data_IF_687823017629
#
_entry.id   IF_687823017629
#
_cell.length_a   1.000
_cell.length_b   1.000
_cell.length_c   1.000
_cell.angle_alpha   90.00
_cell.angle_beta   90.00
_cell.angle_gamma   90.00
#
_symmetry.space_group_name_H-M   'P 1'
#
loop_
_entity.id
_entity.type
_entity.pdbx_description
1 polymer ?
#
# COMPACT_ATOMS: atom_id res chain seq x y z
N UNK A 1 -15.16 17.55 -10.99
CA UNK A 1 -14.05 17.30 -9.61
C UNK A 1 -14.46 19.33 -9.02
N UNK A 2 -15.54 19.26 -8.16
CA UNK A 2 -15.47 20.73 -7.88
C UNK A 2 -14.41 20.99 -7.29
N UNK A 3 -13.07 21.75 -7.19
CA UNK A 3 -12.83 22.60 -6.00
C UNK A 3 -13.22 23.62 -5.80
N UNK A 4 -13.37 23.77 -3.83
CA UNK A 4 -13.25 24.34 -3.13
C UNK A 4 -12.48 25.47 -3.04
N UNK A 5 -12.58 26.74 -2.25
CA UNK A 5 -11.67 27.38 -2.04
C UNK A 5 -11.59 27.86 -0.88
N UNK A 6 -11.37 28.28 0.27
CA UNK A 6 -10.83 29.01 1.11
C UNK A 6 -10.58 30.53 1.34
N UNK A 7 -10.68 31.46 1.35
CA UNK A 7 -9.84 33.01 1.58
C UNK A 7 -9.13 33.41 2.69
N UNK A 8 -8.03 33.53 2.59
CA UNK A 8 -7.15 33.70 3.68
C UNK A 8 -6.07 35.24 3.31
N UNK A 9 -6.80 36.19 3.77
CA UNK A 9 -6.61 37.40 3.08
C UNK A 9 -6.84 37.61 1.71
N UNK A 10 -5.80 38.06 0.97
CA UNK A 10 -6.35 38.53 -0.60
C UNK A 10 -5.87 37.43 -1.42
N UNK A 11 -5.79 35.58 -0.50
CA UNK A 11 -5.94 35.04 -1.64
C UNK A 11 -7.07 33.96 -1.23
N UNK A 12 -6.91 32.87 -2.39
CA UNK A 12 -7.87 31.64 -2.40
C UNK A 12 -7.31 30.92 -2.84
N UNK A 13 -7.60 29.96 -1.41
CA UNK A 13 -6.47 28.76 -1.08
C UNK A 13 -7.53 27.66 -1.46
N UNK A 14 -7.05 26.56 -2.28
CA UNK A 14 -7.83 25.39 -2.88
C UNK A 14 -7.76 24.67 -1.65
N UNK A 15 -9.34 24.13 -1.23
CA UNK A 15 -9.51 23.03 -0.29
C UNK A 15 -8.98 21.67 -0.61
N UNK A 16 -8.00 21.09 -0.93
CA UNK A 16 -7.19 19.99 -1.52
C UNK A 16 -7.40 18.85 0.16
N UNK A 17 -8.33 18.02 -0.21
CA UNK A 17 -8.54 16.58 0.52
C UNK A 17 -7.42 15.86 0.20
N UNK A 18 -6.60 15.44 0.65
CA UNK A 18 -5.51 14.32 0.74
C UNK A 18 -6.25 13.22 1.07
N UNK A 19 -6.58 12.04 0.69
CA UNK A 19 -7.37 10.69 1.56
C UNK A 19 -5.95 9.92 1.67
N UNK A 20 -6.10 9.86 2.88
CA UNK A 20 -5.26 9.10 3.76
C UNK A 20 -5.20 7.49 3.37
N UNK A 21 -4.14 7.52 2.95
CA UNK A 21 -3.95 5.64 2.47
C UNK A 21 -3.16 4.78 4.03
N UNK A 22 -3.71 3.76 3.80
CA UNK A 22 -3.21 2.89 5.46
C UNK A 22 -1.58 3.11 5.00
N UNK A 23 -1.08 3.08 5.98
CA UNK A 23 0.42 2.89 5.95
C UNK A 23 0.44 1.06 5.24
N UNK A 24 1.53 1.04 4.83
CA UNK A 24 1.90 0.19 4.14
C UNK A 24 2.55 -1.57 4.96
N UNK A 25 2.84 -2.08 5.20
CA UNK A 25 3.23 -3.08 5.92
C UNK A 25 4.96 -3.92 5.03
N UNK A 26 5.27 -4.70 5.61
CA UNK A 26 6.62 -5.21 5.13
C UNK A 26 6.85 -5.57 3.86
N UNK A 27 5.26 -6.55 3.14
CA UNK A 27 5.34 -7.16 2.24
C UNK A 27 5.09 -5.84 1.26
N UNK A 28 4.04 -4.97 1.11
CA UNK A 28 3.52 -3.94 0.64
C UNK A 28 4.41 -3.35 0.24
N UNK A 29 5.52 -2.98 1.02
CA UNK A 29 6.79 -1.96 1.00
C UNK A 29 7.77 -2.56 -0.37
N UNK A 30 7.93 -3.93 -0.12
CA UNK A 30 8.71 -4.81 -1.38
C UNK A 30 8.01 -4.67 -2.30
N UNK A 31 6.17 -4.78 -2.60
CA UNK A 31 5.92 -4.96 -3.47
C UNK A 31 5.81 -3.63 -4.12
N UNK A 32 5.95 -2.54 -3.45
CA UNK A 32 6.39 -0.97 -4.56
C UNK A 32 7.61 -1.00 -4.75
N UNK A 33 8.53 -1.69 -4.13
CA UNK A 33 10.07 -1.63 -4.78
C UNK A 33 10.17 -2.26 -5.70
N UNK A 34 9.41 -3.86 -6.03
CA UNK A 34 9.93 -4.26 -7.29
C UNK A 34 8.97 -3.58 -8.36
N UNK A 35 7.73 -3.19 -7.92
CA UNK A 35 7.25 -2.20 -9.33
C UNK A 35 7.75 -0.90 -10.10
N UNK A 36 8.50 -0.60 -9.10
CA UNK A 36 9.42 0.17 -9.21
C UNK A 36 10.46 0.11 -9.88
N UNK A 37 11.20 -1.24 -9.35
CA UNK A 37 12.52 -1.65 -10.10
C UNK A 37 12.43 -2.12 -11.27
N UNK A 38 11.24 -2.91 -11.29
CA UNK A 38 10.83 -4.21 -12.40
C UNK A 38 9.69 -3.74 -13.15
N UNK A 39 9.08 -2.90 -12.92
CA UNK A 39 7.47 -3.16 -13.18
C UNK A 39 7.15 -1.32 -13.87
N UNK A 40 7.81 -0.48 -14.37
CA UNK A 40 8.09 0.79 -14.46
C UNK A 40 6.94 1.55 -15.02
N UNK A 41 5.91 0.50 -16.23
CA UNK A 41 5.15 0.99 -16.90
C UNK A 41 3.69 0.87 -16.05
N UNK A 42 3.72 -0.15 -15.02
CA UNK A 42 2.73 -0.47 -14.17
C UNK A 42 2.64 0.43 -13.26
N UNK A 43 3.80 0.71 -12.07
CA UNK A 43 3.91 1.64 -11.54
C UNK A 43 3.32 2.95 -11.72
N UNK A 44 4.00 3.37 -13.04
CA UNK A 44 3.33 4.80 -13.68
C UNK A 44 1.93 4.47 -13.47
N UNK A 45 1.11 4.17 -14.28
CA UNK A 45 -0.10 3.45 -14.58
C UNK A 45 -0.64 3.45 -12.77
N UNK A 46 -0.73 2.86 -12.00
CA UNK A 46 -0.91 2.92 -10.88
C UNK A 46 -0.62 4.45 -9.94
N UNK A 47 0.94 4.89 -10.26
CA UNK A 47 1.09 5.90 -9.52
C UNK A 47 -0.23 7.38 -10.51
N UNK A 48 -0.26 7.49 -11.65
CA UNK A 48 -1.55 8.43 -12.43
C UNK A 48 -2.71 8.05 -12.18
N UNK A 49 -3.16 7.12 -11.72
CA UNK A 49 -4.51 6.63 -11.51
C UNK A 49 -4.97 6.63 -9.63
N UNK A 50 -3.78 7.54 -8.89
CA UNK A 50 -3.85 6.98 -7.61
C UNK A 50 -4.27 5.79 -7.17
N UNK A 51 -4.24 4.65 -7.13
CA UNK A 51 -4.18 2.94 -7.05
C UNK A 51 -2.91 2.52 -6.59
N UNK A 52 -1.99 3.40 -6.87
CA UNK A 52 -0.22 2.37 -6.26
C UNK A 52 -0.86 1.61 -4.90
N UNK A 53 -0.87 2.65 -3.75
CA UNK A 53 -1.22 2.34 -2.71
C UNK A 53 -2.16 1.17 -1.66
N UNK A 54 -3.46 1.33 -2.89
CA UNK A 54 -4.76 0.45 -2.40
C UNK A 54 -3.97 -0.62 -2.93
N UNK A 55 -3.69 -0.76 -4.28
CA UNK A 55 -2.82 -2.31 -5.28
C UNK A 55 -1.79 -2.86 -3.72
N UNK A 56 -1.03 -2.18 -3.46
CA UNK A 56 0.05 -2.65 -2.29
C UNK A 56 -0.53 -2.87 -1.22
N UNK A 57 -1.09 -2.12 -0.21
CA UNK A 57 -1.89 -2.82 1.01
C UNK A 57 -2.68 -4.05 0.11
N UNK A 58 -3.47 -4.12 -0.73
CA UNK A 58 -3.87 -5.91 -0.68
C UNK A 58 -2.96 -6.71 -0.87
N UNK A 59 -1.97 -6.70 -1.46
CA UNK A 59 -1.01 -7.32 -1.66
C UNK A 59 -0.20 -7.42 -0.30
N UNK A 60 -0.09 -6.80 0.70
CA UNK A 60 -0.01 -6.65 2.02
C UNK A 60 -0.33 -7.68 2.69
N UNK A 61 -1.67 -7.28 2.52
CA UNK A 61 -2.59 -8.27 3.24
C UNK A 61 -2.69 -9.88 2.68
N UNK A 62 -2.90 -9.84 1.45
CA UNK A 62 -2.67 -11.19 1.01
C UNK A 62 -1.48 -12.16 1.53
N UNK A 63 -0.06 -11.21 1.85
CA UNK A 63 0.64 -12.25 1.89
C UNK A 63 0.97 -12.34 3.51
N UNK A 64 0.04 -11.72 4.60
CA UNK A 64 0.22 -11.71 5.76
C UNK A 64 -0.71 -12.65 5.79
N UNK A 65 -1.85 -12.93 5.13
CA UNK A 65 -2.78 -13.71 5.89
C UNK A 65 -2.41 -14.86 4.98
N UNK A 66 -1.54 -15.11 4.56
CA UNK A 66 -0.94 -16.32 3.94
C UNK A 66 0.55 -17.15 4.81
N UNK A 67 1.03 -15.99 5.37
CA UNK A 67 1.90 -16.47 6.60
C UNK A 67 1.18 -16.87 7.69
N UNK A 68 0.23 -16.33 8.04
CA UNK A 68 -0.41 -17.01 9.37
C UNK A 68 -1.04 -18.37 8.83
N UNK A 69 -0.88 -18.95 7.88
CA UNK A 69 -1.44 -20.49 7.66
C UNK A 69 -0.30 -20.90 7.03
N UNK A 70 0.67 -20.68 6.68
CA UNK A 70 1.93 -21.45 6.20
C UNK A 70 2.60 -22.05 7.16
N UNK A 71 3.18 -20.96 7.96
CA UNK A 71 4.18 -20.52 9.47
C UNK A 71 3.58 -21.86 10.18
N UNK A 72 2.74 -21.96 10.93
CA UNK A 72 2.16 -22.91 12.04
C UNK A 72 2.56 -24.13 11.04
N UNK A 73 2.02 -25.30 10.05
CA UNK A 73 1.64 -25.52 9.13
C UNK A 73 3.46 -26.56 9.15
N UNK A 74 4.21 -25.47 8.51
CA UNK A 74 5.25 -25.53 8.46
C UNK A 74 6.22 -25.94 9.54
N UNK A 75 5.75 -25.12 10.71
CA UNK A 75 6.17 -25.33 12.08
C UNK A 75 5.65 -26.63 12.65
N UNK A 76 4.75 -26.89 13.00
CA UNK A 76 4.26 -28.41 12.81
C UNK A 76 5.24 -29.97 12.08
N UNK A 77 4.94 -29.37 11.00
CA UNK A 77 5.95 -30.44 10.41
C UNK A 77 6.88 -31.13 10.14
N UNK A 78 8.16 -29.51 10.31
CA UNK A 78 9.09 -29.64 11.09
C UNK A 78 9.65 -30.06 12.62
N UNK A 79 8.88 -30.14 13.12
CA UNK A 79 8.62 -30.07 14.93
C UNK A 79 8.98 -29.07 15.20
N UNK A 80 9.08 -27.61 15.35
CA UNK A 80 9.52 -26.23 15.44
C UNK A 80 8.67 -26.09 16.32
N UNK A 81 8.71 -26.11 17.86
CA UNK A 81 8.03 -25.20 18.88
C UNK A 81 8.70 -24.37 19.54
N UNK A 82 8.02 -23.22 19.63
CA UNK A 82 7.80 -22.02 20.47
C UNK A 82 8.65 -22.38 21.81
N UNK A 83 9.68 -22.15 22.39
CA UNK A 83 10.08 -22.29 23.81
C UNK A 83 9.60 -20.70 24.36
#
# INVERSE_FOLDING_TARGET
MNITYTQNGDYLIPNIIIRKTKPLGHYGRLRKAYLEMHRPILFNELVLSDKLFEHCAEIDEAARSRMELIVPELAKQYGVTEQ
#
